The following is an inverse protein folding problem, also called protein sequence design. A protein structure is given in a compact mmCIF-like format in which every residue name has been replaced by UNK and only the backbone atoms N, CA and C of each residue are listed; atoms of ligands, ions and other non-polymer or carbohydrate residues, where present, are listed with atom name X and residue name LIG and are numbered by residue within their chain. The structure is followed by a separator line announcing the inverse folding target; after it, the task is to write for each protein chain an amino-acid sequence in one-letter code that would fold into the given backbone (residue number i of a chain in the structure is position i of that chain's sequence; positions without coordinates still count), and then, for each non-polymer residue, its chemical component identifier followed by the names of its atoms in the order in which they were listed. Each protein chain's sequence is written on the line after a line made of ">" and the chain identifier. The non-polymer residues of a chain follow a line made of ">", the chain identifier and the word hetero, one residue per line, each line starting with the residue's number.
data_IF_597800180370
#
_entry.id   IF_597800180370
#
_cell.length_a   1.000
_cell.length_b   1.000
_cell.length_c   1.000
_cell.angle_alpha   90.00
_cell.angle_beta   90.00
_cell.angle_gamma   90.00
#
_symmetry.space_group_name_H-M   'P 1'
#
loop_
_entity.id
_entity.type
_entity.pdbx_description
1 polymer ?
#
# COMPACT_ATOMS: atom_id res chain seq x y z
N UNK A 1 0.32 25.86 4.18
CA UNK A 1 -0.24 24.26 4.11
C UNK A 1 -0.12 24.56 5.73
N UNK A 2 -1.35 23.52 6.03
CA UNK A 2 -1.42 23.09 7.60
C UNK A 2 0.25 22.26 8.23
N UNK A 3 0.71 22.48 8.97
CA UNK A 3 2.11 21.91 9.82
C UNK A 3 2.04 20.22 9.51
N UNK A 4 0.70 19.57 9.39
CA UNK A 4 0.80 17.98 9.41
C UNK A 4 1.04 17.31 7.76
N UNK A 5 0.99 18.55 6.78
CA UNK A 5 1.63 18.36 5.54
C UNK A 5 3.09 17.69 5.69
N UNK A 6 3.87 17.88 6.44
CA UNK A 6 4.91 18.22 6.29
C UNK A 6 5.45 16.99 7.20
N UNK A 7 4.58 15.97 8.21
CA UNK A 7 4.44 14.82 8.90
C UNK A 7 4.80 13.67 7.67
N UNK A 8 5.64 12.99 8.26
CA UNK A 8 5.21 11.36 8.02
C UNK A 8 4.23 10.52 8.16
N UNK A 9 3.16 11.25 8.64
CA UNK A 9 2.01 10.81 8.94
C UNK A 9 0.84 10.91 8.74
N UNK A 10 0.98 11.75 7.70
CA UNK A 10 0.35 12.45 6.59
C UNK A 10 0.29 11.32 5.25
N UNK A 11 -0.84 11.24 4.92
CA UNK A 11 -1.20 10.09 3.59
C UNK A 11 -1.65 11.16 2.77
N UNK A 12 -1.01 10.65 1.43
CA UNK A 12 -2.29 10.69 0.45
C UNK A 12 -2.82 9.01 -0.29
N UNK A 13 -4.22 9.50 -0.49
CA UNK A 13 -4.55 7.88 -0.94
C UNK A 13 -4.99 7.72 -2.54
N UNK A 14 -5.22 7.34 -3.17
CA UNK A 14 -6.01 6.73 -4.59
C UNK A 14 -6.37 5.60 -4.89
N UNK A 15 -7.72 5.22 -5.08
CA UNK A 15 -8.17 4.31 -6.19
C UNK A 15 -8.77 4.70 -7.44
N UNK A 16 -8.65 3.31 -7.88
CA UNK A 16 -9.13 3.37 -9.01
C UNK A 16 -10.75 3.03 -9.92
N UNK A 17 -10.71 2.99 -10.45
CA UNK A 17 -12.15 2.13 -11.03
C UNK A 17 -12.00 0.68 -10.56
N UNK A 18 -13.05 0.12 -10.07
CA UNK A 18 -13.06 -1.08 -9.09
C UNK A 18 -12.23 -1.11 -8.42
N UNK A 19 -11.57 -0.30 -7.78
CA UNK A 19 -11.01 -0.19 -6.00
C UNK A 19 -11.46 0.24 -5.11
N UNK A 20 -12.86 0.52 -5.61
CA UNK A 20 -13.81 1.70 -4.44
C UNK A 20 -13.46 3.01 -5.07
N UNK A 21 -13.08 3.58 -5.87
CA UNK A 21 -13.42 4.47 -6.20
C UNK A 21 -14.95 5.10 -6.32
N UNK A 22 -15.11 5.97 -5.65
CA UNK A 22 -16.57 6.36 -5.71
C UNK A 22 -17.06 7.40 -6.17
N UNK A 23 -16.22 8.09 -6.87
CA UNK A 23 -16.16 9.61 -7.69
C UNK A 23 -15.35 9.07 -9.25
N UNK A 24 -16.06 9.49 -10.16
CA UNK A 24 -15.70 9.55 -11.68
C UNK A 24 -14.96 10.23 -11.76
N UNK A 25 -13.81 11.58 -11.66
CA UNK A 25 -13.17 12.33 -11.76
C UNK A 25 -12.07 11.82 -11.03
N UNK A 26 -10.76 12.20 -11.34
CA UNK A 26 -9.49 11.92 -11.00
C UNK A 26 -9.24 12.93 -9.68
N UNK A 27 -9.28 12.40 -7.90
CA UNK A 27 -8.74 12.30 -7.30
C UNK A 27 -8.03 12.01 -6.22
N UNK A 28 -7.29 12.69 -5.30
CA UNK A 28 -6.34 11.97 -4.04
C UNK A 28 -7.17 12.38 -2.61
N UNK A 29 -7.16 11.85 -1.76
CA UNK A 29 -7.70 11.52 -0.54
C UNK A 29 -6.65 11.86 0.30
N UNK A 30 -6.44 12.56 1.53
CA UNK A 30 -5.43 13.27 2.50
C UNK A 30 -5.98 12.63 3.59
N UNK A 31 -5.41 12.31 4.57
CA UNK A 31 -5.38 12.00 5.77
C UNK A 31 -4.21 12.04 6.43
N UNK A 32 -4.67 12.37 8.28
CA UNK A 32 -3.61 12.54 8.93
C UNK A 32 -3.97 11.77 9.52
N UNK A 33 -3.16 10.86 10.86
CA UNK A 33 -2.96 10.23 11.66
C UNK A 33 -1.68 9.91 12.81
N UNK A 34 -1.27 10.42 13.00
CA UNK A 34 -0.42 10.19 14.31
C UNK A 34 0.02 8.64 14.56
N UNK A 35 -0.16 7.90 14.09
CA UNK A 35 0.26 6.58 14.47
C UNK A 35 0.74 6.09 12.62
N UNK A 36 1.49 4.96 12.80
CA UNK A 36 1.88 4.42 11.74
C UNK A 36 1.23 3.13 11.02
N UNK A 37 0.79 2.84 9.84
CA UNK A 37 0.14 2.12 9.01
C UNK A 37 0.45 1.13 9.70
N UNK A 38 -0.24 -0.24 9.46
CA UNK A 38 0.09 -1.82 9.88
C UNK A 38 1.06 -1.76 8.43
N UNK A 39 0.13 -1.71 6.88
CA UNK A 39 1.47 -1.92 5.70
C UNK A 39 3.03 -1.11 5.82
N UNK A 40 3.09 0.04 6.67
CA UNK A 40 3.84 0.69 6.69
C UNK A 40 5.09 0.27 7.14
N UNK A 41 4.33 -0.86 8.31
CA UNK A 41 5.64 -1.59 9.21
C UNK A 41 5.95 -3.13 8.97
N UNK A 42 5.06 -3.40 7.19
CA UNK A 42 5.21 -5.01 7.35
C UNK A 42 6.94 -4.63 6.33
N UNK A 43 7.19 -5.75 6.01
CA UNK A 43 8.30 -6.18 5.50
C UNK A 43 7.88 -6.50 4.34
N UNK A 44 9.48 -5.51 3.58
CA UNK A 44 9.69 -5.63 1.78
C UNK A 44 10.75 -6.67 1.56
N UNK A 45 10.33 -6.97 0.64
CA UNK A 45 11.83 -7.42 -0.22
C UNK A 45 12.40 -7.07 -1.63
N UNK A 46 13.29 -6.38 -1.75
CA UNK A 46 13.63 -5.52 -2.51
C UNK A 46 13.89 -6.80 -4.15
N UNK A 47 13.46 -6.10 -5.19
CA UNK A 47 13.83 -6.54 -6.08
C UNK A 47 14.51 -6.34 -6.79
N UNK A 48 15.36 -7.32 -7.38
CA UNK A 48 16.70 -7.04 -8.59
C UNK A 48 16.24 -6.71 -9.33
N UNK A 49 16.00 -5.15 -9.86
CA UNK A 49 15.32 -4.64 -11.04
C UNK A 49 16.62 -3.86 -11.93
N UNK A 50 16.79 -3.86 -13.31
CA UNK A 50 17.85 -2.84 -13.43
C UNK A 50 16.60 -2.13 -14.43
N UNK A 51 16.66 -0.48 -13.87
CA UNK A 51 16.10 0.36 -15.11
C UNK A 51 17.23 0.20 -16.58
N UNK A 52 16.59 0.88 -17.39
CA UNK A 52 17.00 1.11 -18.89
C UNK A 52 17.78 2.64 -17.82
N UNK A 53 17.14 3.78 -17.21
CA UNK A 53 17.41 5.18 -16.85
C UNK A 53 18.00 4.55 -15.71
N UNK A 54 19.16 4.70 -15.27
CA UNK A 54 19.68 4.98 -13.49
C UNK A 54 18.82 6.10 -12.88
N UNK A 55 17.80 5.45 -12.70
CA UNK A 55 17.12 7.08 -12.08
C UNK A 55 17.04 6.35 -10.23
N UNK A 56 17.55 5.29 -9.92
CA UNK A 56 18.14 5.66 -8.50
C UNK A 56 16.49 5.13 -7.53
N UNK A 57 15.24 4.66 -8.46
CA UNK A 57 14.35 4.26 -7.76
C UNK A 57 14.22 2.70 -7.67
N UNK A 58 13.94 2.28 -6.36
CA UNK A 58 13.94 0.76 -5.74
C UNK A 58 12.64 0.72 -5.57
N UNK A 59 12.14 -0.93 -6.43
CA UNK A 59 11.18 -1.54 -5.99
C UNK A 59 11.02 -2.65 -5.43
N UNK A 60 10.32 -2.75 -4.27
CA UNK A 60 10.12 -4.19 -3.67
C UNK A 60 8.91 -4.67 -3.74
N UNK A 61 8.85 -5.62 -3.36
CA UNK A 61 7.26 -7.25 -2.79
C UNK A 61 7.06 -6.54 -1.21
N UNK A 62 5.70 -6.49 -0.99
CA UNK A 62 5.19 -6.20 0.10
C UNK A 62 5.36 -7.50 0.89
N UNK A 63 5.89 -7.98 2.00
CA UNK A 63 5.61 -9.29 2.57
C UNK A 63 4.85 -9.49 3.96
N UNK A 64 4.23 -10.20 3.99
CA UNK A 64 3.96 -10.89 5.67
C UNK A 64 2.37 -9.95 5.38
N UNK A 65 1.79 -9.24 4.47
CA UNK A 65 0.70 -8.65 4.52
C UNK A 65 -0.84 -9.57 3.41
N UNK A 66 -1.32 -9.17 4.31
CA UNK A 66 -2.63 -9.91 3.32
C UNK A 66 -2.86 -9.40 1.70
N UNK A 67 -2.63 -8.18 1.42
CA UNK A 67 -2.69 -7.57 0.09
C UNK A 67 -1.57 -7.92 0.02
N UNK A 68 -1.06 -8.29 -1.89
CA UNK A 68 -0.07 -8.30 -2.17
C UNK A 68 0.65 -6.99 -2.88
N UNK A 69 1.28 -6.26 -2.86
CA UNK A 69 1.85 -4.97 -3.48
C UNK A 69 3.18 -4.61 -4.00
N UNK A 70 3.54 -3.90 -4.58
CA UNK A 70 4.82 -3.40 -4.28
C UNK A 70 4.94 -1.71 -3.65
N UNK A 71 6.14 -1.99 -3.17
CA UNK A 71 6.60 -0.76 -2.76
C UNK A 71 7.77 -0.07 -3.38
N UNK A 72 7.36 1.42 -4.02
CA UNK A 72 8.53 2.03 -4.63
C UNK A 72 8.80 3.04 -3.75
N UNK A 73 10.44 3.61 -3.85
CA UNK A 73 11.35 4.07 -2.28
C UNK A 73 12.79 4.87 -3.36
N UNK A 74 12.72 5.74 -3.12
CA UNK A 74 14.26 6.28 -3.45
C UNK A 74 14.21 7.57 -4.79
N UNK A 75 14.75 6.79 -6.28
CA UNK A 75 15.42 8.10 -6.96
C UNK A 75 15.79 9.49 -6.91
N UNK A 76 16.38 9.67 -8.08
CA UNK A 76 17.33 10.53 -8.21
C UNK A 76 16.39 11.86 -7.67
N UNK A 77 15.00 11.85 -8.12
CA UNK A 77 14.29 13.31 -7.98
C UNK A 77 12.81 12.39 -7.49
N UNK A 78 12.02 13.32 -7.31
CA UNK A 78 10.93 12.88 -6.81
C UNK A 78 9.89 12.41 -8.59
N UNK A 79 10.50 13.31 -8.92
CA UNK A 79 10.01 13.08 -10.55
C UNK A 79 10.08 11.38 -10.87
N UNK A 80 11.67 10.96 -10.61
CA UNK A 80 11.83 9.43 -10.92
C UNK A 80 11.04 8.85 -10.59
N UNK A 81 10.50 9.00 -8.92
CA UNK A 81 9.45 7.51 -8.29
C UNK A 81 8.25 7.92 -8.83
N UNK A 82 8.00 9.34 -9.29
CA UNK A 82 6.87 9.84 -9.80
C UNK A 82 6.62 9.14 -11.32
N UNK A 83 7.11 9.28 -12.13
CA UNK A 83 6.69 8.59 -13.78
C UNK A 83 7.15 7.05 -13.46
N UNK A 84 7.95 6.46 -12.65
CA UNK A 84 7.65 4.69 -12.52
C UNK A 84 6.45 4.38 -11.85
N UNK A 85 6.09 4.85 -10.94
CA UNK A 85 4.04 5.06 -10.67
C UNK A 85 3.33 5.10 -11.16
N UNK A 86 3.38 6.12 -12.16
CA UNK A 86 2.28 6.61 -13.56
C UNK A 86 2.15 5.73 -13.96
N UNK A 87 4.13 5.04 -14.78
CA UNK A 87 3.94 4.71 -15.90
C UNK A 87 3.42 2.96 -15.38
N UNK A 88 3.22 2.51 -14.00
CA UNK A 88 2.78 1.35 -13.87
C UNK A 88 1.12 1.23 -13.64
N UNK A 89 0.38 2.78 -12.93
CA UNK A 89 -0.59 2.98 -13.38
C UNK A 89 -1.48 3.14 -14.34
N UNK A 90 -1.43 3.70 -15.18
CA UNK A 90 -1.40 3.50 -16.67
C UNK A 90 -1.26 2.39 -17.34
N UNK A 91 -0.37 1.20 -16.88
CA UNK A 91 -0.64 0.26 -17.64
C UNK A 91 -1.43 -1.26 -16.67
N UNK A 92 -1.85 -0.63 -15.69
CA UNK A 92 -3.14 -1.19 -14.62
C UNK A 92 -4.37 -1.01 -15.07
N UNK A 93 -4.56 0.56 -15.18
CA UNK A 93 -5.82 1.22 -15.61
C UNK A 93 -6.02 0.61 -17.36
N UNK A 94 -5.60 0.51 -18.22
CA UNK A 94 -5.04 0.50 -19.46
C UNK A 94 -5.76 -0.96 -19.91
N UNK A 95 -4.97 -1.55 -18.75
CA UNK A 95 -6.01 -3.25 -18.82
C UNK A 95 -6.69 -3.89 -17.92
N UNK A 96 -7.55 -3.01 -17.21
CA UNK A 96 -8.29 -2.81 -15.95
C UNK A 96 -8.49 -3.69 -15.02
N UNK A 97 -7.26 -3.50 -14.66
CA UNK A 97 -6.49 -4.37 -13.40
C UNK A 97 -6.67 -3.08 -12.23
N UNK A 98 -7.79 -3.22 -11.74
CA UNK A 98 -8.31 -2.23 -10.19
C UNK A 98 -6.97 -2.19 -9.76
N UNK A 99 -6.97 -1.27 -8.49
CA UNK A 99 -5.44 -0.81 -8.18
C UNK A 99 -5.87 0.12 -6.72
N UNK A 100 -4.87 0.86 -6.02
CA UNK A 100 -4.78 1.76 -4.80
C UNK A 100 -3.37 1.40 -4.81
N UNK A 101 -3.28 3.34 -4.48
CA UNK A 101 -2.12 3.89 -4.11
C UNK A 101 -2.09 4.51 -2.52
N UNK A 102 -1.19 3.92 -2.22
CA UNK A 102 -0.72 5.02 -0.72
C UNK A 102 0.50 5.60 -1.08
N UNK A 103 0.20 6.97 -0.54
CA UNK A 103 1.64 7.92 -0.62
C UNK A 103 1.67 8.16 0.83
N UNK A 104 3.04 7.65 1.62
CA UNK A 104 3.37 7.94 2.60
C UNK A 104 4.75 8.29 3.27
N UNK A 105 5.57 8.85 4.01
CA UNK A 105 6.56 9.55 4.79
C UNK A 105 7.11 10.78 3.77
N UNK A 106 6.34 11.46 3.60
CA UNK A 106 6.87 12.81 2.91
C UNK A 106 6.47 12.58 1.74
N UNK A 107 5.97 11.72 0.96
CA UNK A 107 5.97 11.16 -0.28
C UNK A 107 7.16 10.58 -1.02
N UNK A 108 8.29 10.28 -0.15
CA UNK A 108 8.80 9.19 -0.63
C UNK A 108 8.97 7.61 -0.59
N UNK A 109 7.78 7.10 -0.25
CA UNK A 109 7.33 5.89 -0.24
C UNK A 109 5.71 5.98 -0.41
N UNK A 110 5.62 5.08 -1.63
CA UNK A 110 4.45 4.60 -1.87
C UNK A 110 4.41 3.30 -2.25
N UNK A 111 3.29 2.76 -2.18
CA UNK A 111 2.86 1.35 -2.11
C UNK A 111 1.52 1.46 -3.04
N UNK A 112 1.66 0.67 -4.20
CA UNK A 112 0.74 0.48 -5.32
C UNK A 112 0.14 -1.22 -5.01
N UNK A 113 -1.16 -1.08 -5.04
CA UNK A 113 -1.68 -1.91 -4.70
C UNK A 113 -2.88 -2.83 -5.58
N UNK A 114 -2.68 -3.68 -6.59
CA UNK A 114 -3.43 -4.06 -7.80
C UNK A 114 -4.81 -5.09 -6.89
N UNK A 115 -5.78 -5.03 -7.10
CA UNK A 115 -6.90 -5.66 -6.32
C UNK A 115 -7.89 -6.12 -7.23
N UNK A 116 -8.64 -7.42 -6.75
CA UNK A 116 -10.22 -7.92 -7.69
C UNK A 116 -11.71 -7.84 -6.92
N UNK A 117 -10.98 -6.72 -5.74
CA UNK A 117 -12.67 -7.33 -4.95
C UNK A 117 -14.00 -6.85 -5.75
N UNK A 118 -13.92 -5.69 -6.55
CA UNK A 118 -14.91 -5.76 -7.36
C UNK A 118 -15.52 -6.74 -8.70
N UNK A 119 -14.62 -7.41 -9.01
CA UNK A 119 -14.34 -8.64 -9.93
C UNK A 119 -15.24 -9.81 -9.00
N UNK A 120 -14.42 -10.69 -7.91
CA UNK A 120 -14.82 -11.42 -7.08
C UNK A 120 -16.51 -11.02 -6.66
N UNK A 121 -16.83 -9.60 -6.22
CA UNK A 121 -18.29 -9.47 -5.86
C UNK A 121 -18.89 -9.95 -7.40
N UNK A 122 -18.40 -9.49 -8.10
CA UNK A 122 -19.36 -9.46 -9.58
C UNK A 122 -19.71 -11.42 -9.70
N UNK A 123 -18.68 -11.86 -9.89
CA UNK A 123 -18.41 -13.16 -9.99
C UNK A 123 -19.46 -14.61 -8.59
N UNK A 124 -19.84 -13.42 -7.25
CA UNK A 124 -20.23 -14.20 -6.56
C UNK A 124 -19.04 -15.04 -5.47
N UNK A 125 -18.01 -14.93 -5.81
CA UNK A 125 -16.84 -15.04 -4.86
C UNK A 125 -16.59 -14.45 -3.55
N UNK A 126 -16.86 -13.61 -3.02
CA UNK A 126 -17.00 -13.17 -2.25
C UNK A 126 -17.85 -13.96 -1.22
N UNK A 127 -17.55 -14.09 0.14
CA UNK A 127 -18.56 -14.88 1.10
C UNK A 127 -19.48 -13.81 2.00
N UNK A 128 -20.87 -14.65 1.78
CA UNK A 128 -22.09 -13.67 2.25
C UNK A 128 -21.78 -13.16 3.57
N UNK A 129 -20.84 -13.89 4.67
CA UNK A 129 -20.28 -13.09 6.21
C UNK A 129 -19.89 -12.09 5.77
N UNK A 130 -18.78 -11.81 4.50
CA UNK A 130 -18.41 -10.79 4.40
C UNK A 130 -18.99 -9.84 3.63
N UNK A 131 -19.63 -10.16 2.66
CA UNK A 131 -20.47 -9.00 2.05
C UNK A 131 -21.21 -8.14 2.93
N UNK A 132 -22.11 -8.87 4.44
CA UNK A 132 -22.92 -8.52 4.99
C UNK A 132 -22.38 -7.74 5.93
N UNK A 133 -20.70 -7.28 5.90
CA UNK A 133 -20.55 -6.59 7.18
C UNK A 133 -20.83 -4.77 5.75
N UNK A 134 -20.74 -5.09 4.69
CA UNK A 134 -20.84 -3.87 3.65
C UNK A 134 -19.05 -3.30 3.46
N UNK A 135 -18.29 -3.80 4.51
CA UNK A 135 -16.87 -3.15 4.08
C UNK A 135 -16.29 -3.50 2.75
N UNK A 136 -16.12 -1.94 1.57
CA UNK A 136 -15.54 -2.34 0.74
C UNK A 136 -14.25 -1.78 0.45
N UNK A 137 -13.20 -2.16 0.79
CA UNK A 137 -11.81 -2.29 0.78
C UNK A 137 -11.36 -1.19 0.11
N UNK A 138 -11.20 0.18 -0.04
CA UNK A 138 -10.69 0.96 0.15
C UNK A 138 -8.67 0.96 0.14
N UNK A 139 -7.93 2.44 -0.28
CA UNK A 139 -6.39 2.47 -0.02
C UNK A 139 -6.14 2.66 1.51
N UNK A 140 -7.60 3.00 2.21
CA UNK A 140 -7.49 3.22 4.01
C UNK A 140 -7.42 1.86 4.45
N UNK A 141 -8.35 1.40 4.36
CA UNK A 141 -8.32 -0.41 4.94
C UNK A 141 -7.62 -1.23 4.63
N UNK A 142 -7.04 -1.25 2.65
CA UNK A 142 -6.16 -2.24 2.73
C UNK A 142 -4.46 -1.56 3.42
N UNK A 143 -4.55 -0.56 3.94
CA UNK A 143 -3.53 0.00 4.29
C UNK A 143 -3.11 -0.05 5.59
N UNK A 144 -4.82 -0.89 6.68
CA UNK A 144 -4.89 -1.40 7.85
C UNK A 144 -5.46 -0.53 8.77
N UNK A 145 -5.93 0.49 8.09
CA UNK A 145 -7.53 1.74 9.03
C UNK A 145 -8.32 1.71 8.27
N UNK A 146 -9.51 0.58 9.00
CA UNK A 146 -10.44 -0.10 9.45
C UNK A 146 -11.53 0.03 9.34
N UNK A 147 -12.33 0.77 8.62
CA UNK A 147 -13.52 1.62 8.70
C UNK A 147 -14.85 0.25 8.88
N UNK A 148 -15.20 -0.14 10.35
CA UNK A 148 -16.65 -1.14 10.09
C UNK A 148 -17.56 -0.51 10.64
N UNK A 149 -18.85 -1.07 9.89
CA UNK A 149 -19.90 -0.23 9.93
C UNK A 149 -21.29 -0.56 10.92
N UNK A 150 -20.94 -2.23 11.25
CA UNK A 150 -21.68 -3.06 11.96
C UNK A 150 -21.11 -2.74 13.44
N UNK A 151 -21.94 -2.25 14.81
CA UNK A 151 -21.16 -2.58 16.19
C UNK A 151 -20.88 -3.99 15.93
N UNK A 152 -21.24 -5.20 16.30
CA UNK A 152 -20.79 -6.35 16.20
C UNK A 152 -19.48 -6.78 15.14
N UNK A 153 -19.09 -5.99 14.44
CA UNK A 153 -17.85 -6.19 13.61
C UNK A 153 -17.14 -5.86 14.71
N UNK A 154 -17.54 -4.45 14.99
CA UNK A 154 -16.88 -3.63 15.87
C UNK A 154 -16.05 -4.20 17.20
N UNK A 155 -16.78 -4.85 18.02
CA UNK A 155 -17.08 -5.50 19.14
C UNK A 155 -15.69 -6.92 18.61
N UNK A 156 -16.55 -7.60 17.72
CA UNK A 156 -15.80 -8.75 17.38
C UNK A 156 -14.43 -8.80 16.87
N UNK A 157 -14.01 -7.20 16.30
CA UNK A 157 -12.52 -7.01 15.50
C UNK A 157 -11.58 -7.47 16.10
N UNK A 158 -10.64 -8.43 15.03
CA UNK A 158 -9.55 -9.35 15.10
C UNK A 158 -8.64 -9.02 14.16
N UNK A 159 -7.15 -9.03 14.47
CA UNK A 159 -6.27 -9.16 13.71
C UNK A 159 -6.68 -10.24 12.34
N UNK A 160 -7.21 -11.12 12.60
CA UNK A 160 -7.51 -12.49 11.84
C UNK A 160 -8.72 -12.29 11.04
N UNK A 161 -9.27 -11.55 11.70
CA UNK A 161 -10.63 -10.57 10.74
C UNK A 161 -9.97 -9.70 9.56
N UNK A 162 -9.89 -9.05 9.93
CA UNK A 162 -8.79 -7.82 9.30
C UNK A 162 -7.98 -8.38 8.18
N UNK A 163 -6.98 -9.65 8.51
CA UNK A 163 -6.64 -10.81 7.57
C UNK A 163 -7.05 -10.94 6.64
N UNK A 164 -8.32 -11.86 6.78
CA UNK A 164 -9.48 -12.81 6.09
C UNK A 164 -10.01 -11.26 5.08
N UNK A 165 -10.75 -10.41 5.45
CA UNK A 165 -11.38 -9.35 4.59
C UNK A 165 -10.49 -9.36 3.75
N UNK A 166 -9.54 -8.44 4.09
CA UNK A 166 -8.42 -7.66 3.34
C UNK A 166 -7.51 -9.06 2.54
N UNK A 167 -7.38 -10.16 2.25
CA UNK A 167 -7.27 -11.26 1.88
C UNK A 167 -7.71 -11.26 0.52
N UNK A 168 -9.30 -11.04 0.72
CA UNK A 168 -10.09 -11.23 -0.32
C UNK A 168 -10.04 -10.27 -1.65
N UNK A 169 -9.40 -9.00 -0.98
CA UNK A 169 -9.20 -7.81 -2.11
C UNK A 169 -8.03 -8.45 -3.13
N UNK A 170 -7.24 -8.97 -2.39
CA UNK A 170 -5.86 -9.34 -2.93
C UNK A 170 -5.81 -9.95 -4.61
N UNK A 171 -5.27 -10.20 -5.21
CA UNK A 171 -5.08 -10.27 -6.56
C UNK A 171 -4.31 -11.97 -5.85
N UNK A 172 -4.61 -13.47 -6.43
CA UNK A 172 -4.05 -14.47 -6.45
C UNK A 172 -2.41 -14.80 -6.67
N UNK A 173 -1.05 -15.27 -6.33
CA UNK A 173 0.05 -15.22 -6.17
C UNK A 173 0.30 -15.45 -7.98
N UNK A 174 -0.15 -16.04 -8.68
CA UNK A 174 -0.02 -16.18 -9.92
C UNK A 174 -0.15 -14.83 -10.41
N UNK A 175 -1.77 -14.56 -10.61
CA UNK A 175 -2.07 -13.16 -11.19
C UNK A 175 -1.07 -12.21 -10.51
N UNK A 176 -0.74 -12.25 -9.35
CA UNK A 176 0.20 -10.96 -9.04
C UNK A 176 1.64 -11.19 -9.71
N UNK A 177 2.15 -12.32 -10.10
CA UNK A 177 3.52 -11.99 -10.68
C UNK A 177 3.48 -11.85 -12.38
N UNK A 178 2.41 -12.33 -12.54
CA UNK A 178 1.70 -12.19 -13.91
C UNK A 178 1.61 -9.87 -14.42
N UNK A 179 0.65 -9.54 -13.49
CA UNK A 179 0.85 -8.20 -13.64
C UNK A 179 2.08 -7.48 -13.24
N UNK A 180 2.92 -8.10 -12.13
CA UNK A 180 4.35 -7.07 -12.01
C UNK A 180 5.01 -7.35 -13.28
N UNK A 181 5.62 -8.55 -13.60
CA UNK A 181 5.87 -9.01 -15.60
C UNK A 181 5.54 -7.59 -16.13
N UNK A 182 4.42 -7.29 -16.38
CA UNK A 182 3.52 -6.53 -17.32
C UNK A 182 4.43 -5.17 -16.84
N UNK A 183 4.00 -4.76 -15.49
CA UNK A 183 4.43 -3.54 -15.34
C UNK A 183 5.61 -3.05 -15.20
N UNK A 184 6.67 -3.93 -15.31
CA UNK A 184 8.30 -4.00 -15.23
C UNK A 184 8.51 -3.69 -16.39
N UNK A 185 7.35 -4.64 -17.99
CA UNK A 185 8.43 -4.40 -19.23
C UNK A 185 7.19 -2.77 -19.58
N UNK A 186 6.44 -2.41 -18.61
CA UNK A 186 5.75 -1.12 -19.21
C UNK A 186 6.39 0.30 -18.51
N UNK A 187 7.49 -0.18 -17.04
CA UNK A 187 8.21 1.03 -16.84
C UNK A 187 9.29 0.71 -17.02
N UNK A 188 10.35 -0.05 -18.56
CA UNK A 188 11.16 -0.38 -18.71
C UNK A 188 12.78 -0.56 -17.50
N UNK A 189 11.79 -1.68 -16.81
CA UNK A 189 12.53 -2.50 -15.25
C UNK A 189 12.41 -4.05 -16.25
N UNK A 190 13.84 -4.07 -15.76
CA UNK A 190 14.31 -5.64 -16.04
C UNK A 190 14.49 -6.24 -14.71
N UNK A 191 13.89 -7.40 -14.75
CA UNK A 191 14.68 -8.45 -13.57
C UNK A 191 16.33 -8.73 -13.79
N UNK A 192 16.72 -8.39 -13.13
CA UNK A 192 18.21 -9.60 -13.26
C UNK A 192 18.47 -10.47 -12.52
N UNK A 193 18.50 -11.71 -13.20
CA UNK A 193 18.61 -12.90 -13.14
C UNK A 193 20.09 -12.93 -11.64
N UNK A 194 20.80 -12.26 -11.89
CA UNK A 194 21.90 -12.80 -11.31
C UNK A 194 22.28 -11.34 -10.06
N UNK A 195 21.50 -12.40 -8.98
CA UNK A 195 22.14 -11.83 -7.50
C UNK A 195 21.17 -13.32 -6.25
N UNK A 196 22.03 -14.65 -6.77
CA UNK A 196 21.84 -15.99 -5.98
C UNK A 196 23.79 -15.40 -5.99
N UNK A 197 24.11 -14.74 -5.11
CA UNK A 197 25.35 -15.08 -4.01
C UNK A 197 25.61 -14.10 -3.98
N UNK A 198 25.21 -13.66 -2.10
CA UNK A 198 26.18 -13.03 -1.23
C UNK A 198 25.20 -12.43 -0.05
N UNK A 199 24.87 -14.14 0.32
CA UNK A 199 24.14 -13.89 1.86
C UNK A 199 24.86 -14.83 2.77
N UNK A 200 26.59 -14.32 2.75
CA UNK A 200 27.52 -14.61 3.82
C UNK A 200 28.42 -13.34 4.00
N UNK A 201 28.59 -13.21 5.36
CA UNK A 201 29.18 -11.72 5.74
C UNK A 201 28.47 -10.79 6.11
N UNK A 202 27.64 -10.16 6.38
CA UNK A 202 27.83 -9.22 8.10
C UNK A 202 27.14 -9.69 8.52
N UNK A 203 27.42 -10.51 9.70
CA UNK A 203 26.73 -10.33 11.47
C UNK A 203 27.95 -9.30 11.66
N UNK A 204 27.21 -8.33 12.48
CA UNK A 204 28.05 -6.97 13.47
C UNK A 204 27.73 -5.94 13.25
N UNK A 205 26.70 -5.11 13.29
CA UNK A 205 26.92 -4.01 14.15
C UNK A 205 24.95 -3.63 14.64
N UNK A 206 24.44 -3.84 15.86
CA UNK A 206 22.74 -3.53 15.92
C UNK A 206 23.69 -2.08 16.74
N UNK A 207 23.15 -0.66 16.20
CA UNK A 207 22.79 -0.04 16.74
C UNK A 207 21.84 0.35 17.15
N UNK A 208 21.05 0.19 18.21
CA UNK A 208 19.67 0.64 18.87
C UNK A 208 19.78 2.24 19.00
N UNK A 209 19.16 2.84 18.26
CA UNK A 209 18.57 3.77 18.40
C UNK A 209 16.97 3.86 18.90
N UNK A 210 16.72 4.07 19.70
CA UNK A 210 15.48 4.16 20.52
C UNK A 210 14.52 5.41 20.13
N UNK A 211 13.17 5.37 18.92
CA UNK A 211 12.55 6.18 19.00
C UNK A 211 12.02 7.37 20.42
N UNK A 212 12.07 8.45 20.44
CA UNK A 212 11.40 9.55 21.36
C UNK A 212 10.58 8.79 21.97
N UNK A 213 10.49 8.67 23.32
CA UNK A 213 8.60 8.22 24.16
C UNK A 213 7.83 9.33 23.54
N UNK A 214 6.61 9.17 23.22
CA UNK A 214 5.61 9.98 23.01
C UNK A 214 5.21 11.06 24.17
N UNK A 215 5.44 12.17 24.60
CA UNK A 215 4.92 13.09 25.67
C UNK A 215 3.33 12.62 26.08
N UNK A 216 2.72 12.49 27.00
CA UNK A 216 1.35 12.07 27.22
C UNK A 216 0.98 13.47 26.43
N UNK A 217 -0.60 13.34 26.18
CA UNK A 217 -1.19 14.75 25.08
C UNK A 217 -1.41 14.87 27.02
N UNK A 218 -1.76 16.98 26.94
CA UNK A 218 -2.55 17.37 28.29
C UNK A 218 -3.87 17.20 27.87
N UNK A 219 -4.45 16.65 28.93
CA UNK A 219 -5.81 16.37 29.18
C UNK A 219 -6.30 17.93 29.67
N UNK A 220 -6.80 18.65 28.40
CA UNK A 220 -7.85 19.91 28.05
C UNK A 220 -8.60 19.78 27.16
N UNK A 221 -8.91 18.84 26.13
CA UNK A 221 -9.43 18.87 24.57
C UNK A 221 -10.71 18.81 25.21
N UNK A 222 -11.79 19.46 25.63
CA UNK A 222 -13.47 19.92 25.90
C UNK A 222 -13.56 20.71 24.54
N UNK A 223 -14.12 19.58 23.55
CA UNK A 223 -15.09 19.99 22.27
C UNK A 223 -16.26 20.53 23.06
N UNK A 224 -17.06 21.80 23.01
CA UNK A 224 -17.56 22.56 23.73
C UNK A 224 -18.90 21.82 22.77
N UNK A 225 -20.21 21.80 22.91
CA UNK A 225 -21.11 20.85 22.01
C UNK A 225 -21.47 22.23 21.10
#
# INVERSE_FOLDING_TARGET
>A
MAAEAGSPYFRLGYNSLGAFATINHLHFQAYYLSVPFPIEKAPTERIPVKCQSENGVKVSRLLNYPVRGLVYEGGNSVQDLSDMVVGACIWLQENNVPFNVLISDTGRKIFLLPQCYAEKQALGEVSQELLDTQVNPAVWEISGHMVLKRRKDYEEASEAYAWRLLAEVSLSEERFKEVETYIFAATGLVESLDEQMDADETMASTSQSSPPVATPLPEDCLVLQ
#
